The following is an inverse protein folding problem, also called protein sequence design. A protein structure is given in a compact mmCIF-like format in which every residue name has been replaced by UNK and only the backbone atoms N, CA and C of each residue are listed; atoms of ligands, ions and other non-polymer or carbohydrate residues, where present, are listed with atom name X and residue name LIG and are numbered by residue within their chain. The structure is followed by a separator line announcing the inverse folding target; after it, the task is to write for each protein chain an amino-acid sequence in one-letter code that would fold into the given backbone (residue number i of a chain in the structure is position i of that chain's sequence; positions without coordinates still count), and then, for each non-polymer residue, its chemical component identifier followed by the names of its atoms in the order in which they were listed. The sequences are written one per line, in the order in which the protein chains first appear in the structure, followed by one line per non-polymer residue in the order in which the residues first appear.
data_IF_034948430124
#
_entry.id   IF_034948430124
#
_cell.length_a   1.000
_cell.length_b   1.000
_cell.length_c   1.000
_cell.angle_alpha   90.00
_cell.angle_beta   90.00
_cell.angle_gamma   90.00
#
_symmetry.space_group_name_H-M   'P 1'
#
loop_
_entity.id
_entity.type
_entity.pdbx_description
1 polymer ?
#
# COMPACT_ATOMS: atom_id res chain seq x y z
N UNK A 1 -43.10 113.90 -66.23
CA UNK A 1 -44.08 114.68 -65.79
C UNK A 1 -44.25 115.78 -66.79
N UNK A 2 -45.51 115.95 -66.95
CA UNK A 2 -45.63 117.38 -67.36
C UNK A 2 -46.39 118.25 -66.56
N UNK A 3 -46.35 119.70 -67.65
CA UNK A 3 -47.30 120.79 -66.93
C UNK A 3 -48.27 120.72 -67.24
N UNK A 4 -49.58 120.66 -66.64
CA UNK A 4 -50.84 121.60 -66.95
C UNK A 4 -50.72 122.76 -67.56
N UNK A 5 -51.14 123.47 -68.64
CA UNK A 5 -50.89 124.69 -69.11
C UNK A 5 -51.81 125.56 -68.56
N UNK A 6 -52.77 124.93 -67.78
CA UNK A 6 -53.80 126.11 -67.38
C UNK A 6 -54.10 125.95 -66.52
N UNK A 7 -53.79 125.50 -65.20
CA UNK A 7 -53.33 125.19 -63.76
C UNK A 7 -51.75 125.86 -62.93
N UNK A 8 -51.22 125.62 -64.19
CA UNK A 8 -49.76 125.46 -63.73
C UNK A 8 -48.94 124.60 -62.84
N UNK A 9 -50.05 123.17 -62.90
CA UNK A 9 -49.08 122.16 -61.77
C UNK A 9 -48.61 121.37 -62.79
N UNK A 10 -47.52 120.86 -61.47
CA UNK A 10 -47.14 119.03 -62.56
C UNK A 10 -48.07 118.40 -62.26
N UNK A 11 -48.55 117.78 -63.25
CA UNK A 11 -48.68 116.47 -63.30
C UNK A 11 -48.16 115.17 -63.39
N UNK A 12 -48.04 114.17 -62.48
CA UNK A 12 -46.98 112.74 -62.42
C UNK A 12 -48.46 112.07 -63.05
N UNK A 13 -47.84 111.17 -64.13
CA UNK A 13 -48.45 109.92 -64.82
C UNK A 13 -47.53 108.60 -64.66
N UNK A 14 -48.54 108.12 -63.22
CA UNK A 14 -47.86 106.64 -63.40
C UNK A 14 -47.20 105.57 -64.78
N UNK A 15 -46.09 105.42 -64.56
CA UNK A 15 -45.41 104.85 -65.61
C UNK A 15 -45.92 102.78 -65.74
N UNK A 16 -46.32 102.63 -67.05
CA UNK A 16 -47.19 101.20 -66.70
C UNK A 16 -45.85 100.40 -65.88
N UNK A 17 -46.83 98.96 -65.83
CA UNK A 17 -45.96 98.10 -64.70
C UNK A 17 -44.50 97.20 -65.80
N UNK A 18 -43.87 97.15 -65.96
CA UNK A 18 -42.65 96.43 -66.75
C UNK A 18 -41.80 97.64 -67.92
N UNK A 19 -42.16 98.84 -67.30
CA UNK A 19 -41.48 99.56 -68.43
C UNK A 19 -40.06 100.20 -67.60
N UNK A 20 -38.85 99.62 -69.03
CA UNK A 20 -38.40 100.08 -68.50
C UNK A 20 -37.69 101.48 -67.50
N UNK A 21 -37.10 101.50 -66.37
CA UNK A 21 -36.70 102.72 -65.93
C UNK A 21 -35.27 102.65 -65.26
N UNK A 22 -34.73 103.73 -64.03
CA UNK A 22 -34.06 103.56 -63.39
C UNK A 22 -34.06 104.01 -62.04
N UNK A 23 -33.56 102.95 -61.34
CA UNK A 23 -33.74 103.36 -59.32
C UNK A 23 -32.49 103.95 -59.08
N UNK A 24 -31.56 104.17 -60.49
CA UNK A 24 -30.24 104.92 -59.97
C UNK A 24 -29.94 104.18 -58.99
N UNK A 25 -29.90 102.82 -58.55
CA UNK A 25 -29.06 102.12 -57.96
C UNK A 25 -28.24 101.15 -59.13
N UNK A 26 -26.61 101.23 -58.66
CA UNK A 26 -25.78 100.53 -59.58
C UNK A 26 -25.76 99.11 -59.18
N UNK A 27 -26.21 98.77 -57.96
CA UNK A 27 -25.95 96.93 -57.75
C UNK A 27 -27.87 96.75 -57.53
N UNK A 28 -28.36 96.93 -58.84
CA UNK A 28 -29.53 96.83 -58.97
C UNK A 28 -29.74 96.57 -60.61
N UNK A 29 -29.40 95.58 -61.71
CA UNK A 29 -29.97 95.15 -62.91
C UNK A 29 -31.45 94.87 -63.14
N UNK A 30 -31.78 95.47 -64.49
CA UNK A 30 -32.84 94.78 -65.28
C UNK A 30 -34.36 95.52 -64.43
N UNK A 31 -34.03 97.39 -64.41
CA UNK A 31 -34.91 97.70 -63.46
C UNK A 31 -36.34 97.97 -64.36
N UNK A 32 -37.64 97.60 -63.47
CA UNK A 32 -38.37 97.92 -64.10
C UNK A 32 -39.47 98.70 -62.96
N UNK A 33 -40.42 99.48 -63.63
CA UNK A 33 -41.32 100.17 -63.35
C UNK A 33 -42.34 98.72 -62.67
N UNK A 34 -42.80 98.96 -61.62
CA UNK A 34 -43.19 97.54 -60.43
C UNK A 34 -44.45 98.96 -59.70
N UNK A 35 -45.67 98.88 -59.53
CA UNK A 35 -46.91 99.51 -58.72
C UNK A 35 -46.34 101.38 -58.84
N UNK A 36 -45.71 101.56 -59.50
CA UNK A 36 -45.30 103.08 -60.30
C UNK A 36 -43.73 103.22 -59.11
N UNK A 37 -43.27 102.27 -58.81
CA UNK A 37 -41.95 102.50 -58.06
C UNK A 37 -40.66 102.12 -59.09
N UNK A 38 -39.99 102.65 -59.39
CA UNK A 38 -38.56 101.63 -60.23
C UNK A 38 -38.06 100.65 -59.37
N UNK A 39 -37.77 99.60 -59.42
CA UNK A 39 -37.20 98.34 -59.20
C UNK A 39 -36.44 97.18 -60.04
N UNK A 40 -35.40 97.34 -59.54
CA UNK A 40 -34.61 96.42 -60.41
C UNK A 40 -34.00 94.86 -59.20
N UNK A 41 -33.51 94.03 -60.26
CA UNK A 41 -32.63 92.54 -59.33
C UNK A 41 -31.48 92.93 -59.13
N UNK A 42 -31.46 92.53 -58.03
CA UNK A 42 -29.86 92.65 -56.87
C UNK A 42 -28.93 91.82 -57.54
N UNK A 43 -27.61 92.42 -58.30
CA UNK A 43 -27.18 92.10 -58.89
C UNK A 43 -25.77 91.61 -57.73
N UNK A 44 -26.05 89.69 -58.26
CA UNK A 44 -25.18 88.82 -57.80
C UNK A 44 -23.87 88.54 -57.55
N UNK A 45 -23.36 88.92 -56.54
CA UNK A 45 -21.45 88.95 -56.79
C UNK A 45 -21.20 87.65 -55.88
N UNK A 46 -21.77 87.03 -55.85
CA UNK A 46 -21.19 85.40 -54.83
C UNK A 46 -20.00 84.75 -56.03
N UNK A 47 -18.99 84.68 -55.63
CA UNK A 47 -17.75 83.94 -56.01
C UNK A 47 -17.72 82.45 -56.07
N UNK A 48 -18.58 82.26 -55.24
CA UNK A 48 -18.40 80.69 -54.85
C UNK A 48 -17.17 80.47 -54.16
N UNK A 49 -16.64 81.48 -52.89
CA UNK A 49 -15.73 80.98 -52.18
C UNK A 49 -16.06 81.49 -50.35
N UNK A 50 -16.55 80.46 -49.87
CA UNK A 50 -17.00 80.48 -48.76
C UNK A 50 -16.22 80.88 -47.79
N UNK A 51 -15.03 81.64 -48.07
CA UNK A 51 -14.06 82.78 -47.33
C UNK A 51 -14.10 84.28 -47.53
N UNK A 52 -15.31 84.33 -48.35
CA UNK A 52 -15.51 85.85 -48.62
C UNK A 52 -17.05 86.53 -48.16
N UNK A 53 -16.71 87.66 -48.24
CA UNK A 53 -18.16 88.43 -47.91
C UNK A 53 -18.29 88.95 -48.90
N UNK A 54 -19.45 88.69 -49.98
CA UNK A 54 -19.56 89.00 -51.28
C UNK A 54 -20.61 90.47 -51.54
N UNK A 55 -20.43 91.46 -51.53
CA UNK A 55 -21.53 92.48 -51.57
C UNK A 55 -21.08 93.73 -52.78
N UNK A 56 -22.06 94.05 -53.15
CA UNK A 56 -22.22 95.19 -54.36
C UNK A 56 -21.81 96.51 -54.00
N UNK A 57 -20.23 97.33 -54.45
CA UNK A 57 -20.13 98.76 -53.84
C UNK A 57 -21.70 99.78 -54.32
N UNK A 58 -22.40 100.12 -53.72
CA UNK A 58 -23.03 100.74 -54.25
C UNK A 58 -23.26 102.09 -54.75
N UNK A 59 -22.15 102.59 -54.93
CA UNK A 59 -21.76 103.83 -55.23
C UNK A 59 -20.84 103.66 -57.18
N UNK A 60 -20.40 102.41 -57.19
CA UNK A 60 -19.93 101.65 -58.43
C UNK A 60 -20.06 100.80 -59.40
N UNK A 61 -21.36 100.10 -58.37
CA UNK A 61 -21.93 99.04 -58.87
C UNK A 61 -21.07 97.91 -59.23
N UNK A 62 -19.92 97.71 -58.65
CA UNK A 62 -18.75 96.55 -59.09
C UNK A 62 -19.21 95.63 -57.64
N UNK A 63 -18.75 94.38 -57.98
CA UNK A 63 -18.95 93.52 -56.73
C UNK A 63 -17.28 93.20 -55.66
N UNK A 64 -17.48 93.41 -54.53
CA UNK A 64 -16.55 93.81 -53.96
C UNK A 64 -16.35 92.48 -52.82
N UNK A 65 -15.52 91.24 -53.09
CA UNK A 65 -15.40 90.21 -52.44
C UNK A 65 -14.15 90.76 -51.21
N UNK A 66 -14.50 90.68 -49.59
CA UNK A 66 -14.32 90.92 -49.11
C UNK A 66 -13.31 89.82 -48.17
N UNK A 67 -12.38 89.19 -47.98
CA UNK A 67 -11.48 87.65 -47.33
C UNK A 67 -12.69 88.08 -45.51
N UNK A 68 -12.91 87.15 -45.19
CA UNK A 68 -13.30 86.43 -44.16
C UNK A 68 -12.39 86.64 -43.13
N UNK A 69 -12.36 86.60 -41.84
CA UNK A 69 -10.99 86.35 -40.71
C UNK A 69 -10.87 84.95 -40.87
N UNK A 70 -9.38 84.93 -40.52
CA UNK A 70 -8.54 83.34 -40.47
C UNK A 70 -9.35 82.85 -39.05
N UNK A 71 -9.62 81.45 -39.23
CA UNK A 71 -10.83 80.58 -38.32
C UNK A 71 -12.19 80.49 -38.41
N UNK A 72 -12.81 81.38 -39.48
CA UNK A 72 -14.11 81.40 -39.69
C UNK A 72 -14.55 80.33 -40.34
N UNK A 73 -15.38 79.34 -40.17
CA UNK A 73 -15.96 78.39 -40.61
C UNK A 73 -16.14 78.27 -41.76
N UNK A 74 -15.94 77.57 -43.11
CA UNK A 74 -16.33 77.02 -44.51
C UNK A 74 -16.50 75.75 -44.44
N UNK A 75 -16.21 75.33 -46.02
CA UNK A 75 -16.15 73.88 -47.09
C UNK A 75 -15.27 74.03 -47.53
N UNK A 76 -14.58 73.31 -47.73
CA UNK A 76 -13.43 73.40 -48.86
C UNK A 76 -14.00 72.02 -50.15
N UNK A 77 -15.05 71.62 -49.74
CA UNK A 77 -15.98 70.03 -50.22
C UNK A 77 -15.17 69.18 -50.57
N UNK A 78 -13.87 68.86 -49.64
CA UNK A 78 -13.25 67.66 -49.42
C UNK A 78 -14.27 67.23 -48.16
N UNK A 79 -15.03 65.74 -48.65
CA UNK A 79 -15.16 64.74 -47.41
C UNK A 79 -14.14 64.27 -46.64
N UNK A 80 -12.70 64.52 -46.63
CA UNK A 80 -11.93 63.74 -45.64
C UNK A 80 -11.61 64.54 -44.53
N UNK A 81 -11.85 66.35 -44.99
CA UNK A 81 -11.60 66.78 -43.90
C UNK A 81 -12.70 67.77 -42.62
N UNK A 82 -12.44 67.61 -41.69
CA UNK A 82 -13.72 67.42 -40.24
C UNK A 82 -13.63 69.13 -39.67
N UNK A 83 -12.31 70.08 -40.30
CA UNK A 83 -12.50 71.00 -39.76
C UNK A 83 -12.27 72.07 -40.99
N UNK A 84 -12.93 72.65 -41.43
CA UNK A 84 -12.54 73.64 -42.36
C UNK A 84 -12.79 74.75 -41.87
N UNK A 85 -11.39 75.50 -42.46
CA UNK A 85 -11.36 77.31 -41.49
C UNK A 85 -10.69 77.95 -42.76
N UNK A 86 -11.39 79.10 -43.28
CA UNK A 86 -10.52 80.27 -43.42
C UNK A 86 -9.23 80.67 -43.35
N UNK A 87 -8.12 80.23 -43.85
CA UNK A 87 -6.91 80.86 -43.80
C UNK A 87 -6.83 81.74 -45.49
N UNK A 88 -6.53 83.01 -45.16
CA UNK A 88 -5.87 84.02 -45.87
C UNK A 88 -6.66 84.14 -47.05
N UNK A 89 -7.96 84.30 -46.46
CA UNK A 89 -8.78 83.96 -47.84
C UNK A 89 -9.22 83.11 -48.35
N UNK A 90 -8.77 82.17 -48.20
CA UNK A 90 -9.09 80.55 -48.72
C UNK A 90 -9.45 79.24 -47.97
N UNK A 91 -10.92 78.86 -48.16
CA UNK A 91 -11.08 77.43 -47.42
C UNK A 91 -9.55 76.23 -47.66
N UNK A 92 -9.21 76.37 -45.81
CA UNK A 92 -8.33 75.01 -46.09
C UNK A 92 -9.02 73.95 -44.91
N UNK A 93 -9.44 72.94 -45.48
CA UNK A 93 -9.26 71.39 -44.59
C UNK A 93 -8.41 71.37 -43.57
N UNK A 94 -9.07 70.78 -42.58
CA UNK A 94 -7.74 70.59 -41.22
C UNK A 94 -8.47 69.49 -40.45
N UNK A 95 -7.41 68.77 -39.89
CA UNK A 95 -8.33 67.28 -38.98
C UNK A 95 -8.43 65.98 -39.93
N UNK A 96 -7.53 65.37 -40.72
CA UNK A 96 -7.98 64.33 -41.29
C UNK A 96 -9.10 63.85 -40.77
N UNK A 97 -10.59 63.41 -41.42
CA UNK A 97 -11.22 62.61 -40.34
C UNK A 97 -10.82 61.07 -40.35
N UNK A 98 -10.63 60.96 -38.86
CA UNK A 98 -10.73 59.75 -38.63
C UNK A 98 -11.99 58.83 -39.49
N UNK A 99 -11.72 58.25 -40.02
CA UNK A 99 -12.48 57.29 -40.73
C UNK A 99 -13.10 56.25 -39.77
N UNK A 100 -12.58 56.14 -38.27
CA UNK A 100 -12.75 55.08 -37.28
C UNK A 100 -14.30 54.53 -37.01
N UNK A 101 -14.48 53.98 -37.40
CA UNK A 101 -15.77 52.57 -37.30
C UNK A 101 -15.71 52.25 -36.01
N UNK A 102 -14.68 51.93 -35.03
CA UNK A 102 -14.38 51.37 -34.05
C UNK A 102 -13.83 49.99 -33.75
N UNK A 103 -13.97 49.30 -35.06
CA UNK A 103 -13.76 47.94 -35.53
C UNK A 103 -12.63 47.80 -35.76
N UNK A 104 -12.12 47.20 -34.50
CA UNK A 104 -10.84 46.37 -35.16
C UNK A 104 -10.13 45.41 -36.28
N UNK A 105 -10.78 44.96 -36.93
CA UNK A 105 -11.24 44.13 -38.05
C UNK A 105 -11.37 44.98 -39.31
N UNK A 106 -10.91 46.32 -39.50
CA UNK A 106 -11.12 47.04 -40.80
C UNK A 106 -10.10 47.80 -40.11
N UNK A 107 -9.43 48.46 -41.53
CA UNK A 107 -8.69 49.24 -41.37
C UNK A 107 -9.43 50.66 -42.22
N UNK A 108 -9.12 51.57 -41.44
CA UNK A 108 -9.96 52.67 -41.81
C UNK A 108 -9.16 53.86 -42.32
N UNK A 109 -9.44 54.28 -43.47
CA UNK A 109 -9.00 55.68 -44.31
C UNK A 109 -9.80 56.48 -44.75
N UNK A 110 -9.15 57.69 -45.32
CA UNK A 110 -10.72 58.27 -46.24
C UNK A 110 -10.05 58.36 -47.47
N UNK A 111 -10.66 58.04 -48.65
CA UNK A 111 -10.42 58.08 -50.33
C UNK A 111 -10.80 59.26 -50.16
N UNK A 112 -10.06 59.91 -51.35
CA UNK A 112 -9.83 61.60 -51.51
C UNK A 112 -10.92 61.58 -52.60
N UNK A 113 -11.74 62.60 -52.58
CA UNK A 113 -13.16 63.06 -53.16
C UNK A 113 -14.31 61.54 -52.82
N UNK A 114 -13.89 60.46 -52.24
CA UNK A 114 -15.09 59.51 -52.04
C UNK A 114 -15.13 59.51 -50.72
N UNK A 115 -14.47 59.79 -49.69
CA UNK A 115 -14.93 59.84 -48.19
C UNK A 115 -14.65 58.73 -47.65
N UNK A 116 -15.03 57.73 -46.69
CA UNK A 116 -14.46 57.06 -45.59
C UNK A 116 -14.37 55.90 -46.46
N UNK A 117 -13.30 55.04 -46.20
CA UNK A 117 -13.37 53.34 -46.58
C UNK A 117 -12.93 52.85 -45.18
N UNK A 118 -14.02 51.16 -45.18
CA UNK A 118 -13.43 50.73 -43.65
C UNK A 118 -13.44 49.43 -44.63
N UNK A 119 -12.01 48.76 -44.70
CA UNK A 119 -11.42 47.72 -45.06
C UNK A 119 -11.53 46.48 -44.59
N UNK A 120 -12.33 45.78 -44.88
CA UNK A 120 -12.08 44.35 -44.05
C UNK A 120 -11.01 43.46 -43.93
N UNK A 121 -10.24 43.38 -42.88
CA UNK A 121 -9.52 42.52 -42.47
C UNK A 121 -9.52 40.50 -42.38
N UNK A 122 -8.58 40.09 -42.72
CA UNK A 122 -8.59 38.79 -42.29
C UNK A 122 -7.32 38.54 -41.58
N UNK A 123 -7.04 37.49 -40.87
CA UNK A 123 -6.03 36.95 -40.22
C UNK A 123 -5.08 38.05 -39.15
N UNK A 124 -5.17 39.28 -38.99
CA UNK A 124 -5.18 40.12 -38.09
C UNK A 124 -5.49 39.69 -36.61
N UNK A 125 -4.59 39.63 -35.70
CA UNK A 125 -5.37 39.72 -34.56
C UNK A 125 -6.48 40.68 -33.91
N UNK A 126 -7.34 40.02 -33.44
CA UNK A 126 -8.54 40.73 -32.44
C UNK A 126 -8.53 40.34 -31.16
N UNK A 127 -9.05 40.92 -30.51
CA UNK A 127 -9.70 40.65 -29.05
C UNK A 127 -11.27 40.87 -28.80
N UNK A 128 -12.03 39.73 -28.64
CA UNK A 128 -13.31 40.48 -28.03
C UNK A 128 -13.85 40.37 -26.77
N UNK A 129 -12.54 39.94 -25.53
CA UNK A 129 -12.55 39.93 -24.62
C UNK A 129 -13.18 38.89 -23.66
N UNK A 130 -13.14 37.99 -24.33
CA UNK A 130 -13.85 36.52 -24.10
C UNK A 130 -12.68 35.63 -24.23
N UNK A 131 -12.03 35.12 -22.69
CA UNK A 131 -10.85 34.41 -22.46
C UNK A 131 -10.99 33.31 -22.73
N UNK A 132 -12.24 32.18 -23.37
CA UNK A 132 -12.58 31.42 -23.27
C UNK A 132 -12.97 30.65 -24.43
N UNK A 133 -12.83 31.28 -25.60
CA UNK A 133 -13.23 30.99 -26.90
C UNK A 133 -11.52 31.17 -27.90
N UNK A 134 -10.56 31.81 -27.14
CA UNK A 134 -8.90 31.26 -27.72
C UNK A 134 -8.44 33.04 -28.08
N UNK A 135 -7.55 31.84 -29.40
CA UNK A 135 -6.93 33.01 -29.97
C UNK A 135 -7.99 33.73 -30.66
N UNK A 136 -8.42 35.34 -31.06
CA UNK A 136 -9.13 36.17 -31.50
C UNK A 136 -8.64 36.53 -32.74
N UNK A 137 -9.42 35.95 -34.33
CA UNK A 137 -8.66 36.42 -35.59
C UNK A 137 -9.09 36.86 -36.51
N UNK A 138 -9.30 38.12 -36.63
CA UNK A 138 -10.52 38.88 -38.13
C UNK A 138 -10.74 37.83 -39.51
N UNK A 139 -11.81 37.40 -39.77
CA UNK A 139 -12.28 36.55 -40.98
C UNK A 139 -13.27 37.85 -41.32
N UNK A 140 -12.95 38.22 -42.42
CA UNK A 140 -14.07 39.03 -43.43
C UNK A 140 -14.22 40.25 -42.49
N UNK A 141 -13.90 40.69 -41.73
CA UNK A 141 -14.09 42.16 -41.02
C UNK A 141 -15.06 41.93 -39.88
N UNK A 142 -14.78 40.55 -39.22
CA UNK A 142 -15.49 40.09 -38.33
C UNK A 142 -14.21 39.40 -37.34
N UNK A 143 -14.29 39.83 -36.10
CA UNK A 143 -13.36 39.09 -35.08
C UNK A 143 -14.13 37.64 -34.65
N UNK A 144 -13.52 36.71 -35.56
CA UNK A 144 -13.63 35.12 -35.06
C UNK A 144 -12.74 34.47 -33.91
N UNK A 145 -13.20 33.80 -32.96
CA UNK A 145 -12.35 33.28 -32.50
C UNK A 145 -12.47 31.80 -32.64
N UNK A 146 -11.06 31.48 -32.60
CA UNK A 146 -10.25 29.78 -32.79
C UNK A 146 -9.52 29.29 -31.88
N UNK A 147 -10.01 28.27 -31.92
CA UNK A 147 -9.61 27.35 -30.78
C UNK A 147 -10.10 27.46 -29.19
N UNK A 148 -11.49 26.59 -28.86
CA UNK A 148 -11.86 27.20 -27.79
C UNK A 148 -11.01 27.20 -26.76
N UNK A 149 -10.71 27.36 -25.79
CA UNK A 149 -9.92 27.15 -24.13
C UNK A 149 -10.28 26.12 -23.83
N UNK A 150 -9.76 25.14 -23.28
CA UNK A 150 -9.67 23.70 -22.91
C UNK A 150 -9.47 23.81 -21.53
N UNK A 151 -10.50 23.84 -20.79
CA UNK A 151 -10.32 23.80 -19.35
C UNK A 151 -10.48 22.80 -18.52
N UNK A 152 -10.47 21.70 -19.40
CA UNK A 152 -10.36 20.12 -18.74
C UNK A 152 -9.00 20.16 -17.88
N UNK A 153 -8.87 20.19 -16.75
CA UNK A 153 -7.57 20.13 -15.83
C UNK A 153 -7.86 18.36 -15.40
N UNK A 154 -8.17 17.10 -15.73
CA UNK A 154 -8.36 15.87 -15.67
C UNK A 154 -8.50 15.33 -14.49
N UNK A 155 -9.09 16.58 -13.12
CA UNK A 155 -9.18 16.15 -11.83
C UNK A 155 -10.38 15.38 -11.74
N UNK A 156 -10.94 14.24 -11.38
CA UNK A 156 -12.40 13.87 -11.02
C UNK A 156 -13.04 14.35 -10.46
N UNK A 157 -12.39 15.46 -9.37
CA UNK A 157 -12.68 16.33 -8.03
C UNK A 157 -13.23 17.58 -8.28
N UNK A 158 -13.02 18.16 -9.71
CA UNK A 158 -13.60 19.60 -9.99
C UNK A 158 -14.40 19.13 -11.29
N UNK A 159 -15.19 20.40 -10.84
CA UNK A 159 -16.49 20.85 -12.35
C UNK A 159 -15.68 22.08 -12.70
N UNK A 160 -14.89 21.51 -14.13
CA UNK A 160 -14.11 22.33 -14.82
C UNK A 160 -15.17 23.34 -15.88
N UNK A 161 -15.22 24.35 -16.07
CA UNK A 161 -16.19 25.53 -16.79
C UNK A 161 -14.91 26.37 -17.01
N UNK A 162 -15.26 27.51 -17.98
CA UNK A 162 -14.91 28.73 -18.59
C UNK A 162 -15.67 30.09 -18.13
N UNK A 163 -15.06 31.04 -17.56
CA UNK A 163 -15.33 32.22 -17.08
C UNK A 163 -15.21 33.04 -18.15
N UNK A 164 -15.99 33.85 -19.11
CA UNK A 164 -15.28 34.70 -20.26
C UNK A 164 -14.34 36.17 -19.70
N UNK A 165 -14.99 35.99 -18.45
CA UNK A 165 -13.62 37.21 -17.92
C UNK A 165 -12.23 36.79 -17.50
N UNK A 166 -12.47 35.64 -16.36
CA UNK A 166 -11.44 35.15 -15.79
C UNK A 166 -10.71 34.05 -15.91
N UNK A 167 -11.26 33.01 -17.38
CA UNK A 167 -10.39 32.41 -17.45
C UNK A 167 -11.62 30.96 -17.13
N UNK A 168 -10.30 29.83 -17.46
CA UNK A 168 -10.76 28.40 -16.75
C UNK A 168 -10.70 28.46 -15.00
N UNK A 169 -12.33 28.07 -14.87
CA UNK A 169 -12.71 27.88 -13.66
C UNK A 169 -13.17 26.69 -12.91
N UNK A 170 -12.24 25.99 -11.76
CA UNK A 170 -12.42 24.61 -11.62
C UNK A 170 -12.95 24.40 -10.35
N UNK A 171 -14.56 24.08 -10.29
CA UNK A 171 -15.12 24.29 -8.67
C UNK A 171 -15.03 22.69 -8.45
N UNK A 172 -14.41 23.02 -6.71
CA UNK A 172 -14.61 21.42 -5.86
C UNK A 172 -15.87 20.49 -6.43
N UNK A 173 -16.14 19.17 -6.61
CA UNK A 173 -17.44 18.71 -6.49
C UNK A 173 -17.15 17.61 -5.09
N UNK A 174 -17.85 18.22 -3.94
CA UNK A 174 -17.06 17.96 -2.55
C UNK A 174 -18.86 16.59 -2.29
N UNK A 175 -17.98 15.32 -2.33
CA UNK A 175 -18.82 14.18 -1.95
C UNK A 175 -18.76 13.45 -3.18
N UNK A 176 -18.96 14.06 -4.21
CA UNK A 176 -18.57 12.50 -5.59
C UNK A 176 -17.80 11.94 -5.34
N UNK A 177 -17.97 10.78 -6.07
CA UNK A 177 -17.46 9.68 -6.07
C UNK A 177 -16.40 10.04 -6.81
N UNK A 178 -14.96 9.19 -6.70
CA UNK A 178 -13.97 9.26 -7.65
C UNK A 178 -13.06 8.08 -7.41
N UNK A 179 -11.97 8.13 -8.09
CA UNK A 179 -10.75 6.52 -7.79
C UNK A 179 -9.48 7.59 -7.55
N UNK A 180 -8.95 7.31 -6.43
CA UNK A 180 -7.46 8.14 -5.64
C UNK A 180 -6.57 7.32 -6.39
N UNK A 181 -6.58 6.08 -7.02
CA UNK A 181 -5.94 4.94 -7.63
C UNK A 181 -4.93 4.61 -6.85
N UNK A 182 -5.46 4.09 -5.81
CA UNK A 182 -4.92 3.95 -4.31
C UNK A 182 -5.66 2.52 -3.68
N UNK A 183 -4.74 1.38 -4.32
CA UNK A 183 -5.56 0.30 -3.50
C UNK A 183 -5.70 0.06 -1.84
N UNK A 184 -4.87 1.04 -1.39
CA UNK A 184 -4.74 1.40 0.40
C UNK A 184 -6.15 2.37 0.49
N UNK A 185 -7.05 2.66 -0.18
CA UNK A 185 -8.15 3.30 -0.11
C UNK A 185 -9.54 2.77 -0.57
N UNK A 186 -10.62 2.91 0.21
CA UNK A 186 -11.75 2.43 -0.22
C UNK A 186 -13.07 3.52 -0.10
N UNK A 187 -14.34 3.47 -0.67
CA UNK A 187 -14.67 4.76 -0.51
C UNK A 187 -14.51 6.37 -1.07
N UNK A 188 -13.59 6.30 -1.91
CA UNK A 188 -12.93 7.07 -2.20
C UNK A 188 -13.81 8.22 -2.57
N UNK A 189 -13.75 9.29 -2.35
CA UNK A 189 -14.94 10.92 -2.37
C UNK A 189 -14.00 12.27 -2.45
N UNK A 190 -14.95 13.04 -3.07
CA UNK A 190 -13.82 13.99 -3.65
C UNK A 190 -14.42 15.15 -2.32
N UNK A 191 -13.39 15.44 -1.70
CA UNK A 191 -13.02 16.84 -0.33
C UNK A 191 -11.85 17.90 -0.96
N UNK A 192 -12.48 19.14 -1.01
CA UNK A 192 -11.28 20.17 -1.07
C UNK A 192 -11.09 20.12 -2.63
N UNK A 193 -11.71 19.41 -3.83
CA UNK A 193 -10.95 19.56 -5.12
C UNK A 193 -10.15 18.07 -5.52
N UNK A 194 -9.79 17.63 -4.12
CA UNK A 194 -9.03 16.03 -4.23
C UNK A 194 -9.24 15.13 -3.66
N UNK A 195 -9.17 13.91 -4.57
CA UNK A 195 -9.73 12.43 -4.38
C UNK A 195 -9.39 12.06 -2.84
N UNK A 196 -9.99 11.96 -2.08
CA UNK A 196 -9.32 11.31 -0.93
C UNK A 196 -10.23 10.18 -0.45
N UNK A 197 -9.40 9.09 -0.03
CA UNK A 197 -10.56 7.54 0.50
C UNK A 197 -10.46 7.47 2.20
N UNK A 198 -10.73 6.58 2.08
CA UNK A 198 -10.73 5.70 3.89
C UNK A 198 -9.83 4.91 3.86
N UNK A 199 -8.95 4.94 5.00
CA UNK A 199 -7.94 3.43 5.06
C UNK A 199 -8.63 2.48 4.89
N UNK A 200 -7.86 1.44 3.92
CA UNK A 200 -8.57 -0.27 4.03
C UNK A 200 -7.84 -0.58 5.24
N UNK A 201 -8.24 -1.43 6.03
CA UNK A 201 -7.86 -2.22 6.96
C UNK A 201 -7.07 -3.61 6.61
N UNK A 202 -5.48 -3.69 6.55
CA UNK A 202 -4.89 -4.43 6.08
C UNK A 202 -4.88 -5.65 7.00
N UNK A 203 -5.28 -5.35 8.31
CA UNK A 203 -5.09 -6.31 9.85
C UNK A 203 -6.02 -8.11 9.01
N UNK A 204 -4.94 -9.41 8.70
CA UNK A 204 -5.94 -10.37 8.85
C UNK A 204 -5.90 -11.15 9.72
N UNK A 205 -5.54 -10.46 11.07
CA UNK A 205 -5.58 -11.23 12.09
C UNK A 205 -4.66 -12.26 12.53
N UNK A 206 -3.53 -12.53 11.45
CA UNK A 206 -2.66 -13.32 12.13
C UNK A 206 -0.93 -12.80 12.42
N UNK A 207 -0.75 -12.98 13.97
CA UNK A 207 0.04 -12.24 14.95
C UNK A 207 1.47 -12.87 13.96
N UNK A 208 1.64 -13.94 12.94
CA UNK A 208 2.84 -13.73 12.48
C UNK A 208 3.21 -13.49 10.82
N UNK A 209 2.29 -12.04 10.37
CA UNK A 209 2.33 -11.74 9.05
C UNK A 209 2.83 -10.11 9.58
N UNK A 210 3.50 -9.49 8.88
CA UNK A 210 3.29 -7.83 9.00
C UNK A 210 2.42 -7.18 8.36
N UNK A 211 0.86 -6.74 8.67
CA UNK A 211 0.59 -6.06 7.70
C UNK A 211 0.73 -4.99 7.66
N UNK A 212 0.86 -4.64 5.55
CA UNK A 212 1.33 -3.45 5.39
C UNK A 212 0.12 -3.42 4.07
N UNK A 213 0.38 -2.03 3.80
CA UNK A 213 -0.75 -1.83 2.46
C UNK A 213 0.26 -0.78 1.11
N UNK A 214 0.52 -1.26 0.12
CA UNK A 214 0.99 -1.24 -0.87
C UNK A 214 0.34 -0.30 -2.03
N UNK A 215 0.36 1.06 -2.30
CA UNK A 215 -0.52 1.50 -3.06
C UNK A 215 -0.83 0.73 -4.34
N UNK A 216 -0.81 -0.27 -4.80
CA UNK A 216 -0.51 -0.53 -6.03
C UNK A 216 -1.38 -1.87 -5.89
N UNK A 217 -0.39 -2.81 -5.37
CA UNK A 217 -0.55 -4.20 -4.66
C UNK A 217 -2.20 -4.24 -3.87
N UNK A 218 -2.06 -3.32 -3.02
CA UNK A 218 -3.37 -3.08 -1.57
C UNK A 218 -2.58 -3.67 -0.50
N UNK A 219 -3.46 -4.35 0.24
CA UNK A 219 -2.90 -5.43 1.34
C UNK A 219 -1.86 -6.48 1.40
N UNK A 220 -0.92 -6.13 1.83
CA UNK A 220 0.30 -7.36 1.73
C UNK A 220 0.05 -7.88 3.11
N UNK A 221 0.89 -9.11 3.53
CA UNK A 221 0.39 -9.58 4.52
C UNK A 221 1.71 -10.88 4.53
N UNK A 222 3.25 -9.75 5.09
CA UNK A 222 4.58 -10.36 5.15
C UNK A 222 4.90 -10.89 6.44
N UNK A 223 5.26 -12.47 5.92
CA UNK A 223 5.56 -13.04 7.37
C UNK A 223 6.79 -12.86 8.16
N UNK A 224 6.59 -12.54 9.42
CA UNK A 224 7.40 -11.86 10.59
C UNK A 224 8.51 -13.18 10.97
N UNK A 225 9.29 -12.62 12.38
CA UNK A 225 10.11 -13.70 13.05
C UNK A 225 9.72 -13.38 14.47
N UNK A 226 8.32 -12.46 14.35
CA UNK A 226 8.41 -12.02 15.76
C UNK A 226 8.01 -13.70 17.27
N UNK A 227 8.24 -13.38 18.59
CA UNK A 227 7.29 -13.93 19.57
C UNK A 227 5.90 -13.77 19.44
N UNK A 228 4.99 -15.12 19.84
CA UNK A 228 4.14 -15.03 19.20
C UNK A 228 3.23 -16.64 20.44
N UNK A 229 1.93 -16.83 20.54
CA UNK A 229 1.68 -18.54 21.06
C UNK A 229 0.85 -19.24 19.96
N UNK A 230 0.95 -20.53 19.91
CA UNK A 230 0.74 -21.21 19.35
C UNK A 230 -0.32 -22.07 20.05
N UNK A 231 -0.60 -21.83 21.38
CA UNK A 231 -2.33 -22.07 22.26
C UNK A 231 -1.18 -23.44 22.68
N UNK A 232 0.01 -24.14 22.68
CA UNK A 232 0.42 -25.63 22.48
C UNK A 232 1.27 -25.28 23.64
N UNK A 233 0.62 -25.91 25.20
CA UNK A 233 1.12 -26.39 26.33
C UNK A 233 2.77 -27.38 26.12
N UNK A 234 2.54 -28.08 25.46
CA UNK A 234 4.19 -28.96 24.42
C UNK A 234 4.99 -28.08 23.87
N UNK A 235 5.15 -26.98 23.71
CA UNK A 235 5.87 -25.97 22.71
C UNK A 235 6.59 -24.72 23.75
N UNK A 236 7.43 -24.61 23.27
CA UNK A 236 7.72 -23.22 24.17
C UNK A 236 8.92 -22.72 23.27
N UNK A 237 9.18 -21.47 23.46
CA UNK A 237 9.77 -20.21 22.69
C UNK A 237 9.17 -20.40 21.38
N UNK A 238 8.21 -20.51 21.08
CA UNK A 238 7.44 -20.36 19.87
C UNK A 238 7.36 -18.58 19.32
N UNK A 239 7.97 -18.83 17.88
CA UNK A 239 8.25 -17.64 17.17
C UNK A 239 7.69 -17.98 15.83
N UNK A 240 7.02 -16.85 15.00
CA UNK A 240 6.73 -17.22 13.55
C UNK A 240 7.85 -17.23 12.98
N UNK A 241 7.50 -18.55 12.27
CA UNK A 241 8.12 -19.08 11.18
C UNK A 241 7.43 -19.35 9.89
N UNK A 242 7.57 -18.62 8.66
CA UNK A 242 6.66 -19.28 7.45
C UNK A 242 5.21 -19.01 7.69
N UNK A 243 4.98 -17.65 8.41
CA UNK A 243 3.27 -17.26 8.57
C UNK A 243 2.37 -18.30 9.97
N UNK A 244 3.29 -19.10 10.58
CA UNK A 244 2.86 -19.64 11.57
C UNK A 244 3.52 -19.74 12.42
N UNK A 245 2.83 -20.09 13.41
CA UNK A 245 3.32 -19.67 15.24
C UNK A 245 3.87 -21.01 15.12
N UNK A 246 5.28 -21.47 15.47
CA UNK A 246 5.94 -22.54 15.86
C UNK A 246 6.79 -22.14 16.65
N UNK A 247 6.73 -23.28 18.15
CA UNK A 247 7.72 -23.48 19.03
C UNK A 247 8.70 -24.81 19.14
N UNK A 248 9.55 -25.08 20.01
CA UNK A 248 9.76 -26.17 19.85
C UNK A 248 9.55 -27.15 21.25
N UNK A 249 9.71 -28.26 20.60
CA UNK A 249 8.78 -29.23 21.80
C UNK A 249 10.18 -29.30 23.17
N UNK A 250 8.85 -28.80 23.56
CA UNK A 250 9.10 -29.63 25.59
C UNK A 250 9.91 -30.91 25.91
N UNK A 251 10.66 -30.97 26.40
CA UNK A 251 11.55 -31.95 26.60
C UNK A 251 10.64 -32.27 28.28
N UNK A 252 9.43 -33.71 27.82
CA UNK A 252 8.50 -33.69 29.32
C UNK A 252 9.36 -34.93 29.90
N UNK A 253 10.58 -35.53 29.96
CA UNK A 253 11.52 -36.22 30.61
C UNK A 253 11.98 -35.74 32.21
N UNK A 254 11.07 -36.12 33.20
CA UNK A 254 11.64 -35.85 34.52
C UNK A 254 12.41 -36.58 35.30
N UNK A 255 13.60 -37.06 34.65
CA UNK A 255 14.42 -38.38 35.20
C UNK A 255 14.18 -39.58 35.69
N UNK A 256 12.27 -39.58 36.17
CA UNK A 256 12.40 -40.83 36.22
C UNK A 256 12.12 -41.62 35.91
N UNK A 257 12.44 -42.91 36.04
CA UNK A 257 12.78 -44.05 35.16
C UNK A 257 11.47 -44.96 35.15
N UNK A 258 10.50 -44.46 36.49
CA UNK A 258 9.62 -45.28 36.92
C UNK A 258 8.08 -44.23 36.39
N UNK A 259 8.09 -43.69 35.66
CA UNK A 259 7.13 -42.50 34.99
C UNK A 259 7.16 -42.96 33.14
N UNK A 260 5.72 -42.49 33.12
CA UNK A 260 5.57 -43.02 31.77
C UNK A 260 5.24 -41.16 31.19
N UNK A 261 6.02 -40.20 30.24
CA UNK A 261 6.13 -39.38 30.10
C UNK A 261 5.05 -39.28 28.85
N UNK A 262 4.37 -38.34 29.01
CA UNK A 262 3.14 -37.68 27.84
C UNK A 262 3.00 -36.45 27.76
N UNK A 263 3.10 -35.59 26.31
CA UNK A 263 2.51 -34.14 26.36
C UNK A 263 1.59 -34.32 25.75
N UNK A 264 0.43 -33.18 26.65
CA UNK A 264 -0.93 -33.46 25.65
C UNK A 264 -1.19 -31.47 25.53
N UNK A 265 -1.28 -31.04 24.57
CA UNK A 265 -1.17 -29.55 24.04
C UNK A 265 -2.04 -28.87 25.03
N UNK A 266 -3.35 -29.26 25.72
CA UNK A 266 -4.00 -28.21 26.38
C UNK A 266 -3.43 -28.28 27.99
N UNK A 267 -2.47 -29.07 28.39
CA UNK A 267 -2.34 -29.93 30.27
C UNK A 267 -1.23 -29.22 30.12
N UNK A 268 0.52 -29.90 29.04
CA UNK A 268 1.48 -29.69 28.64
C UNK A 268 1.95 -31.72 29.35
N UNK A 269 3.18 -31.41 29.73
CA UNK A 269 4.10 -32.79 30.49
C UNK A 269 2.93 -33.35 31.50
N UNK A 270 2.82 -34.16 31.31
CA UNK A 270 1.92 -35.24 32.17
C UNK A 270 2.66 -36.53 32.58
N UNK A 271 3.09 -36.94 33.79
CA UNK A 271 3.52 -38.19 34.27
C UNK A 271 2.43 -38.96 34.98
N UNK A 272 2.88 -40.07 34.43
CA UNK A 272 2.06 -41.19 34.74
C UNK A 272 2.89 -42.65 35.25
N UNK A 273 2.34 -42.83 36.74
CA UNK A 273 3.02 -43.54 37.39
C UNK A 273 3.38 -45.09 36.59
N UNK A 274 4.60 -45.63 36.03
CA UNK A 274 4.37 -47.05 35.64
C UNK A 274 3.66 -47.96 36.85
N UNK A 275 2.75 -48.70 36.27
CA UNK A 275 2.44 -49.68 37.16
C UNK A 275 2.84 -51.59 36.93
N UNK A 276 3.42 -51.39 36.08
CA UNK A 276 4.02 -52.80 35.76
C UNK A 276 5.46 -53.10 37.05
N UNK A 277 5.11 -53.94 37.56
CA UNK A 277 6.51 -54.10 38.05
C UNK A 277 7.80 -54.92 37.51
N UNK A 278 7.71 -55.03 36.26
CA UNK A 278 8.30 -55.44 35.79
C UNK A 278 9.85 -54.60 34.57
N UNK A 279 9.30 -52.79 34.49
CA UNK A 279 10.52 -51.99 34.47
C UNK A 279 11.25 -51.93 35.28
N UNK A 280 12.83 -52.30 35.11
CA UNK A 280 13.92 -51.94 35.30
C UNK A 280 14.32 -50.58 35.80
N UNK A 281 14.69 -49.90 36.54
CA UNK A 281 14.40 -48.39 37.08
C UNK A 281 16.38 -48.46 37.89
N UNK A 282 17.03 -48.97 38.04
CA UNK A 282 18.68 -49.29 38.30
C UNK A 282 18.59 -50.78 38.95
N UNK A 283 20.30 -50.73 40.05
CA UNK A 283 20.67 -51.98 40.05
C UNK A 283 21.55 -53.01 39.39
N UNK A 284 22.35 -53.75 39.69
CA UNK A 284 23.04 -54.45 38.86
C UNK A 284 23.08 -55.72 39.28
N UNK A 285 22.99 -57.01 38.01
CA UNK A 285 23.14 -58.15 38.46
C UNK A 285 23.69 -58.67 39.91
N UNK A 286 23.37 -59.60 41.14
CA UNK A 286 22.00 -60.10 41.22
C UNK A 286 20.99 -59.32 41.29
N UNK A 287 20.86 -57.58 41.71
CA UNK A 287 19.94 -57.06 42.64
C UNK A 287 19.47 -55.88 41.36
N UNK A 288 18.50 -56.06 40.60
CA UNK A 288 17.51 -55.29 40.04
C UNK A 288 16.96 -54.71 40.76
N UNK A 289 16.26 -53.16 40.63
CA UNK A 289 15.64 -52.36 41.32
C UNK A 289 14.62 -52.26 40.00
N UNK A 290 12.97 -52.71 40.36
CA UNK A 290 11.75 -51.94 39.85
C UNK A 290 10.84 -51.38 40.14
N UNK A 291 10.40 -50.58 38.97
CA UNK A 291 9.05 -49.75 39.47
C UNK A 291 7.77 -50.31 39.88
N UNK A 292 7.45 -49.55 41.32
CA UNK A 292 6.51 -50.15 42.09
C UNK A 292 5.44 -48.59 42.35
N UNK A 293 4.54 -48.44 41.27
CA UNK A 293 3.81 -47.34 41.91
C UNK A 293 4.23 -45.60 41.57
N UNK A 294 5.43 -46.00 40.31
CA UNK A 294 5.97 -44.58 39.99
C UNK A 294 7.15 -44.35 40.70
N UNK A 295 7.47 -45.15 41.85
CA UNK A 295 9.20 -44.98 42.46
C UNK A 295 9.92 -46.37 42.02
N UNK A 296 10.99 -46.54 42.18
CA UNK A 296 12.19 -46.92 41.94
C UNK A 296 12.47 -47.81 43.00
N UNK A 297 12.49 -48.95 43.45
CA UNK A 297 12.57 -49.87 44.68
C UNK A 297 13.51 -51.26 44.73
N UNK A 298 14.66 -50.88 45.86
CA UNK A 298 14.91 -51.96 45.88
C UNK A 298 14.47 -52.78 46.79
N UNK A 299 13.98 -53.90 46.46
CA UNK A 299 13.62 -55.06 47.49
C UNK A 299 14.02 -56.32 47.70
N UNK A 300 15.16 -55.36 48.73
CA UNK A 300 16.09 -55.93 49.41
C UNK A 300 15.78 -57.34 50.09
N UNK A 301 14.47 -57.36 51.02
CA UNK A 301 13.85 -59.38 51.43
C UNK A 301 12.52 -59.50 50.81
N UNK A 302 12.19 -59.83 50.20
CA UNK A 302 10.99 -60.46 50.21
C UNK A 302 10.78 -61.10 48.45
N UNK A 303 9.61 -62.10 48.56
CA UNK A 303 9.44 -63.06 47.43
C UNK A 303 9.47 -63.07 46.10
N UNK A 304 9.91 -63.34 44.83
CA UNK A 304 9.46 -63.01 43.53
C UNK A 304 8.72 -63.59 42.97
N UNK A 305 8.36 -63.58 41.71
CA UNK A 305 7.92 -64.34 40.56
C UNK A 305 8.52 -64.66 40.02
N UNK A 306 8.77 -66.31 39.69
CA UNK A 306 9.58 -66.28 38.35
C UNK A 306 9.25 -66.36 37.36
N UNK A 307 9.77 -66.58 35.85
CA UNK A 307 8.91 -65.76 34.46
C UNK A 307 7.69 -67.16 33.99
N UNK A 308 7.21 -67.75 35.06
CA UNK A 308 5.86 -68.93 35.05
C UNK A 308 4.87 -68.29 36.08
N UNK A 309 5.29 -67.36 36.82
CA UNK A 309 3.99 -66.90 37.16
C UNK A 309 4.13 -67.31 39.19
N UNK A 310 5.33 -68.20 39.57
CA UNK A 310 5.48 -68.83 40.68
C UNK A 310 6.07 -67.70 41.51
N UNK A 311 5.54 -67.69 43.40
CA UNK A 311 5.96 -67.08 44.07
C UNK A 311 6.87 -68.13 44.64
N UNK A 312 8.37 -67.51 44.57
CA UNK A 312 9.35 -68.09 45.37
C UNK A 312 10.55 -67.60 46.39
N UNK A 313 10.25 -67.55 47.30
CA UNK A 313 11.56 -67.00 48.37
C UNK A 313 12.66 -68.06 48.22
N UNK A 314 14.06 -67.58 48.17
CA UNK A 314 14.98 -68.85 48.47
C UNK A 314 15.92 -68.01 49.58
N UNK A 315 16.57 -68.65 50.65
CA UNK A 315 17.40 -68.44 51.63
C UNK A 315 18.81 -69.06 51.41
N UNK A 316 19.04 -69.44 50.33
CA UNK A 316 19.75 -70.31 50.03
C UNK A 316 20.25 -71.67 50.68
N UNK A 317 19.30 -72.01 51.26
CA UNK A 317 19.18 -73.37 52.21
C UNK A 317 18.29 -74.47 51.11
N UNK A 318 19.19 -75.44 50.60
CA UNK A 318 18.47 -76.44 49.48
C UNK A 318 17.56 -77.24 50.87
N UNK A 319 17.78 -77.37 51.69
CA UNK A 319 16.81 -78.40 52.84
C UNK A 319 15.59 -77.71 53.30
N UNK A 320 15.26 -76.69 53.08
CA UNK A 320 14.08 -75.65 53.21
C UNK A 320 13.04 -75.74 52.23
N UNK A 321 12.05 -75.98 52.54
CA UNK A 321 10.64 -75.80 52.10
C UNK A 321 10.30 -74.53 51.91
N UNK A 322 11.02 -73.29 51.35
CA UNK A 322 11.08 -72.19 50.52
C UNK A 322 9.72 -71.36 50.08
N UNK A 323 8.61 -71.01 51.33
CA UNK A 323 7.26 -70.72 50.60
C UNK A 323 7.04 -69.15 50.93
N UNK A 324 6.36 -68.42 49.84
CA UNK A 324 5.69 -67.20 50.52
C UNK A 324 4.71 -67.38 51.25
N UNK A 325 4.42 -66.36 52.61
CA UNK A 325 2.93 -66.54 53.21
C UNK A 325 2.99 -65.34 53.92
N UNK A 326 1.65 -64.37 53.29
CA UNK A 326 1.48 -63.15 53.45
C UNK A 326 2.15 -62.16 53.26
N UNK A 327 3.19 -62.67 52.25
CA UNK A 327 4.28 -61.54 52.03
C UNK A 327 5.42 -61.88 52.62
N UNK A 328 5.19 -62.56 53.22
CA UNK A 328 6.69 -62.77 54.02
C UNK A 328 7.49 -63.99 53.80
N UNK A 329 8.39 -64.60 53.73
CA UNK A 329 9.52 -65.46 53.06
C UNK A 329 9.43 -66.43 54.73
N UNK A 330 9.17 -67.93 54.24
CA UNK A 330 8.64 -68.80 55.45
C UNK A 330 9.48 -69.94 55.28
N UNK A 331 10.58 -70.21 55.75
CA UNK A 331 11.22 -71.57 55.46
C UNK A 331 11.03 -72.92 56.96
N UNK A 332 9.43 -73.35 56.38
CA UNK A 332 9.05 -74.49 57.23
C UNK A 332 10.05 -75.67 57.21
N UNK A 333 10.44 -76.65 58.43
CA UNK A 333 10.96 -77.62 57.71
C UNK A 333 10.27 -79.01 56.73
N UNK A 334 10.84 -79.52 55.84
CA UNK A 334 10.51 -80.38 54.57
C UNK A 334 9.38 -81.50 55.79
N UNK A 335 8.35 -81.44 55.29
CA UNK A 335 7.40 -83.25 55.64
C UNK A 335 8.29 -84.55 55.48
N UNK A 336 8.84 -84.37 54.35
CA UNK A 336 9.92 -85.74 54.05
C UNK A 336 11.30 -84.88 53.80
N UNK A 337 12.54 -85.17 54.51
CA UNK A 337 13.76 -84.59 54.75
C UNK A 337 14.60 -85.74 53.35
N UNK A 338 13.94 -86.90 53.52
CA UNK A 338 15.17 -87.92 52.58
C UNK A 338 14.92 -88.02 51.58
N UNK A 339 14.29 -87.09 50.92
CA UNK A 339 13.86 -87.17 49.35
C UNK A 339 14.60 -86.01 48.83
N UNK A 340 14.72 -85.28 49.51
CA UNK A 340 15.15 -83.64 48.92
C UNK A 340 17.05 -83.52 48.53
N UNK A 341 17.02 -84.09 47.25
CA UNK A 341 18.36 -83.77 47.17
C UNK A 341 19.25 -82.45 47.38
N UNK A 342 20.65 -82.58 48.39
CA UNK A 342 20.94 -81.33 48.40
C UNK A 342 22.88 -81.66 48.08
N UNK A 343 23.35 -80.67 48.21
CA UNK A 343 25.22 -81.13 48.59
C UNK A 343 25.48 -80.19 49.14
N UNK A 344 26.04 -81.37 50.37
CA UNK A 344 26.91 -80.64 51.58
C UNK A 344 28.19 -79.82 51.05
N UNK A 345 28.55 -80.03 49.90
CA UNK A 345 29.98 -79.03 48.92
C UNK A 345 31.24 -80.47 49.74
N UNK A 346 31.01 -81.56 50.11
CA UNK A 346 32.04 -82.15 50.68
C UNK A 346 32.06 -83.35 49.51
N UNK A 347 33.20 -83.17 48.75
CA UNK A 347 32.88 -84.28 47.46
C UNK A 347 33.26 -85.92 47.98
N UNK A 348 33.50 -86.02 49.20
CA UNK A 348 34.10 -86.95 50.13
C UNK A 348 32.69 -87.44 50.96
N UNK A 349 31.73 -87.24 50.45
CA UNK A 349 30.34 -88.05 50.78
C UNK A 349 29.26 -87.85 49.97
N UNK A 350 28.63 -88.95 49.84
CA UNK A 350 27.44 -89.35 49.32
C UNK A 350 26.20 -90.42 49.22
N UNK A 351 25.31 -90.41 49.47
CA UNK A 351 24.55 -89.41 48.58
C UNK A 351 24.40 -88.37 49.65
N UNK A 352 24.00 -87.28 49.40
CA UNK A 352 23.86 -86.11 50.26
C UNK A 352 22.57 -86.12 50.70
N UNK A 353 22.02 -85.64 51.61
CA UNK A 353 20.52 -86.00 51.91
C UNK A 353 20.47 -84.94 53.06
N UNK A 354 19.42 -84.09 53.28
CA UNK A 354 18.84 -83.46 53.98
C UNK A 354 18.67 -83.67 55.37
N UNK A 355 18.37 -83.14 56.21
CA UNK A 355 18.71 -83.92 57.60
C UNK A 355 17.37 -83.23 58.41
N UNK A 356 16.82 -83.91 59.69
CA UNK A 356 15.75 -83.16 59.95
C UNK A 356 16.20 -81.93 60.54
N UNK A 357 17.46 -81.21 61.32
CA UNK A 357 17.78 -80.40 61.26
C UNK A 357 18.34 -79.59 60.33
N UNK A 358 17.63 -79.59 59.22
CA UNK A 358 17.93 -78.16 57.91
C UNK A 358 19.43 -78.33 57.27
N UNK A 359 20.34 -79.29 57.65
CA UNK A 359 21.42 -79.29 56.93
C UNK A 359 21.50 -80.37 56.44
N UNK A 360 22.22 -80.30 55.08
CA UNK A 360 22.86 -81.37 53.93
C UNK A 360 24.09 -82.17 54.83
N UNK A 361 23.55 -82.97 54.69
CA UNK A 361 24.89 -84.24 55.15
C UNK A 361 25.24 -85.46 54.49
N UNK A 362 26.03 -85.85 53.69
CA UNK A 362 26.14 -87.05 53.17
C UNK A 362 27.27 -88.04 54.26
N UNK A 363 26.85 -89.32 53.91
CA UNK A 363 27.70 -90.58 53.99
C UNK A 363 28.97 -90.55 53.59
N UNK A 364 30.02 -90.46 54.50
CA UNK A 364 31.24 -90.78 54.10
C UNK A 364 31.76 -91.96 52.43
N UNK A 365 31.99 -91.49 51.44
CA UNK A 365 32.23 -92.37 50.54
C UNK A 365 34.02 -93.40 50.76
N UNK A 366 33.79 -94.46 50.48
CA UNK A 366 35.77 -95.32 50.67
C UNK A 366 35.92 -94.53 48.99
N UNK A 367 37.26 -94.05 49.31
CA UNK A 367 38.43 -93.67 48.55
C UNK A 367 39.20 -94.98 47.48
N UNK A 368 39.22 -96.33 48.78
CA UNK A 368 39.65 -97.17 47.84
C UNK A 368 39.91 -97.28 46.32
N UNK A 369 40.80 -97.38 45.60
CA UNK A 369 40.87 -97.61 44.45
C UNK A 369 41.92 -99.34 43.82
N UNK A 370 41.85 -99.82 45.31
CA UNK A 370 42.65 -101.20 45.37
C UNK A 370 43.77 -101.44 44.30
N UNK A 371 44.66 -100.28 44.32
CA UNK A 371 45.63 -100.51 43.87
C UNK A 371 46.87 -99.76 45.25
N UNK A 372 47.57 -100.57 46.00
CA UNK A 372 48.45 -100.92 46.67
C UNK A 372 49.95 -99.83 46.49
N UNK A 373 49.88 -99.61 45.30
CA UNK A 373 50.93 -98.54 45.24
C UNK A 373 50.31 -96.92 44.60
N UNK A 374 49.11 -96.68 45.48
CA UNK A 374 48.59 -95.32 45.73
C UNK A 374 48.48 -95.13 46.81
N UNK A 375 48.06 -93.97 47.37
CA UNK A 375 47.61 -93.35 48.90
C UNK A 375 46.62 -92.73 48.35
N UNK A 376 45.33 -93.27 48.79
CA UNK A 376 44.19 -93.30 49.04
C UNK A 376 43.65 -92.08 49.77
N UNK A 377 43.09 -91.18 49.27
CA UNK A 377 42.74 -89.78 50.24
C UNK A 377 41.56 -89.24 49.84
N UNK A 378 40.74 -88.53 50.55
CA UNK A 378 39.53 -87.80 49.69
C UNK A 378 39.51 -86.47 50.45
N UNK A 379 39.75 -85.55 49.23
CA UNK A 379 40.13 -84.39 48.81
C UNK A 379 38.47 -83.66 49.09
N UNK A 380 38.33 -82.94 49.80
CA UNK A 380 36.76 -82.62 50.53
C UNK A 380 35.97 -81.65 49.00
N UNK A 381 36.98 -81.19 48.34
CA UNK A 381 36.80 -80.36 47.34
C UNK A 381 36.56 -81.16 46.09
N UNK A 382 38.10 -81.99 46.19
CA UNK A 382 37.75 -82.88 44.58
C UNK A 382 37.45 -84.32 44.33
N UNK A 383 37.12 -84.91 45.69
CA UNK A 383 36.52 -85.97 45.95
C UNK A 383 37.93 -86.91 46.11
N UNK A 384 37.43 -88.17 44.93
CA UNK A 384 38.53 -89.78 45.46
C UNK A 384 39.89 -89.12 45.23
N UNK A 385 41.40 -89.04 45.89
CA UNK A 385 42.62 -88.45 45.00
C UNK A 385 43.49 -89.63 45.54
N UNK A 386 44.40 -90.11 44.55
CA UNK A 386 45.33 -91.53 44.25
C UNK A 386 46.56 -90.48 44.13
N UNK A 387 47.71 -90.33 45.07
CA UNK A 387 48.81 -90.35 45.41
C UNK A 387 49.54 -92.01 45.19
N UNK A 388 50.55 -91.15 44.11
CA UNK A 388 51.34 -92.60 43.60
C UNK A 388 52.78 -92.31 45.02
N UNK A 389 52.40 -93.81 45.69
CA UNK A 389 53.99 -94.06 46.75
C UNK A 389 55.16 -93.55 45.98
N UNK A 390 56.66 -93.84 46.82
CA UNK A 390 57.37 -93.89 46.72
C UNK A 390 58.04 -95.16 46.07
N UNK A 391 58.53 -95.03 44.96
CA UNK A 391 59.24 -95.95 44.37
C UNK A 391 60.09 -97.03 45.06
N UNK A 392 59.96 -98.17 45.14
CA UNK A 392 60.63 -99.32 45.84
C UNK A 392 59.79 -99.85 47.30
N UNK A 393 58.53 -99.05 47.43
CA UNK A 393 58.08 -99.91 48.13
C UNK A 393 57.54 -100.95 48.18
N UNK A 394 56.93 -102.63 49.04
CA UNK A 394 56.41 -103.51 48.67
C UNK A 394 54.89 -103.19 48.40
N UNK A 395 54.35 -104.21 47.62
CA UNK A 395 52.57 -104.21 46.84
C UNK A 395 52.47 -105.66 46.93
N UNK A 396 51.18 -106.02 46.70
CA UNK A 396 50.72 -107.21 46.70
C UNK A 396 51.63 -107.87 45.68
N UNK A 397 52.35 -108.52 45.64
CA UNK A 397 53.24 -109.47 44.64
C UNK A 397 54.15 -108.60 44.06
N UNK A 398 54.72 -107.65 44.36
CA UNK A 398 56.08 -107.21 43.87
C UNK A 398 56.44 -105.82 44.40
N UNK A 399 57.08 -104.93 43.85
CA UNK A 399 57.45 -103.63 44.58
C UNK A 399 56.75 -102.06 43.46
N UNK A 400 56.22 -100.81 44.34
CA UNK A 400 55.94 -100.06 43.57
C UNK A 400 56.83 -99.80 42.72
N UNK A 401 56.80 -99.22 41.22
CA UNK A 401 57.25 -98.54 40.06
C UNK A 401 56.35 -96.95 39.26
N UNK A 402 56.59 -95.96 39.60
CA UNK A 402 55.96 -95.38 38.44
C UNK A 402 54.18 -95.37 38.83
N UNK A 403 53.36 -95.64 40.23
CA UNK A 403 52.37 -96.08 40.58
C UNK A 403 52.04 -97.28 40.25
N UNK A 404 52.54 -98.20 39.67
CA UNK A 404 51.98 -99.08 39.73
C UNK A 404 52.42 -100.58 40.14
N UNK A 405 52.20 -101.78 40.96
CA UNK A 405 52.63 -102.86 41.30
C UNK A 405 53.64 -103.43 40.20
N UNK A 406 54.87 -103.52 39.96
CA UNK A 406 55.33 -104.53 39.17
C UNK A 406 56.35 -105.75 39.94
N UNK A 407 55.58 -106.77 39.33
CA UNK A 407 56.37 -107.63 40.32
C UNK A 407 58.11 -108.09 40.01
N UNK A 408 58.40 -108.63 41.36
CA UNK A 408 60.54 -108.23 41.33
C UNK A 408 61.07 -109.44 40.16
#
# INVERSE_FOLDING_TARGET
DYCNEQTGECLHRLLPDGTACSDHNPCTENDKCVSGKCTGTIVSCDDNNSCTSDTCDPVTGRCVHTPLPDGTGCSDNDPCTRIDTCQQGQCVGSDIDPCDDNNVCTRDYCEQFVGCKHERLTGTSCDDGNLCNGEDVCDNGQCKHINPLNCDDKNPCTQDSCDPQHGCINVPLDGVLCSANNACTQNDVCKAGVCVGQPVNCDDNNICTTDTCDRTKGCLHTDNTLPCNDGNFCTENDTCRGGQCQGTQVNCDDGNPCTDESCYPQIGCVYSPVTSAFRICGGSFPNYWTCISGVCSDWSNGCRNDQNGAIRCYDGNPCTNDRCREGQCRYPPPSNVTQIFCTDSNACTAPDRCTNQRSCTGTAISCDDANDCTLDACDTRTGCTYTKVQDGLPCQGGQCWFGVCLPL
#
